data_IF_833528728407
#
_entry.id   IF_833528728407
#
_cell.length_a   1.000
_cell.length_b   1.000
_cell.length_c   1.000
_cell.angle_alpha   90.00
_cell.angle_beta   90.00
_cell.angle_gamma   90.00
#
_symmetry.space_group_name_H-M   'P 1'
#
loop_
_entity.id
_entity.type
_entity.pdbx_description
1 polymer ?
#
# COMPACT_ATOMS: atom_id res chain seq x y z
N UNK A 1 -18.64 25.78 -1.35
CA UNK A 1 -17.78 25.71 -2.31
C UNK A 1 -17.30 24.47 -2.30
N UNK A 2 -17.68 23.65 -3.15
CA UNK A 2 -16.60 22.30 -3.39
C UNK A 2 -15.36 23.03 -3.97
N UNK A 3 -14.45 22.26 -3.54
CA UNK A 3 -13.11 22.62 -4.20
C UNK A 3 -13.03 21.86 -4.83
N UNK A 4 -13.17 21.69 -6.34
CA UNK A 4 -12.93 20.49 -7.18
C UNK A 4 -10.89 20.51 -7.13
N UNK A 5 -10.47 19.56 -6.30
CA UNK A 5 -8.83 19.63 -6.49
C UNK A 5 -8.66 18.89 -7.66
N UNK A 6 -8.24 19.29 -8.97
CA UNK A 6 -7.76 18.15 -9.84
C UNK A 6 -6.61 17.59 -9.19
N UNK A 7 -6.78 16.37 -9.58
CA UNK A 7 -5.67 15.12 -9.04
C UNK A 7 -4.96 14.88 -10.60
N UNK A 8 -4.14 15.72 -10.68
CA UNK A 8 -3.07 15.13 -11.65
C UNK A 8 -2.49 14.20 -11.45
N UNK A 9 -2.81 13.26 -12.21
CA UNK A 9 -2.20 11.64 -11.96
C UNK A 9 -0.61 11.53 -12.98
N UNK A 10 0.27 11.22 -12.44
CA UNK A 10 1.24 10.79 -13.09
C UNK A 10 1.35 9.47 -14.00
N UNK A 11 2.11 9.38 -15.11
CA UNK A 11 1.47 8.86 -16.30
C UNK A 11 1.45 6.95 -15.88
N UNK A 12 2.47 6.92 -14.43
CA UNK A 12 2.40 5.49 -14.40
C UNK A 12 1.87 5.24 -13.11
N UNK A 13 0.87 6.56 -12.10
CA UNK A 13 0.16 6.49 -11.28
C UNK A 13 -1.21 5.81 -11.89
N UNK A 14 -1.73 6.46 -13.19
CA UNK A 14 -3.11 6.19 -13.43
C UNK A 14 -3.32 4.45 -14.34
N UNK A 15 -1.93 4.37 -15.03
CA UNK A 15 -1.50 3.22 -15.67
C UNK A 15 -1.42 1.61 -14.49
N UNK A 16 -0.99 2.20 -12.96
CA UNK A 16 -0.69 1.17 -11.95
C UNK A 16 -2.25 0.92 -11.23
N UNK A 17 -2.69 2.17 -11.57
CA UNK A 17 -4.09 2.17 -10.48
C UNK A 17 -5.12 1.57 -11.29
N UNK A 18 -5.02 1.25 -12.65
CA UNK A 18 -5.80 0.77 -13.47
C UNK A 18 -5.59 -0.70 -13.71
N UNK A 19 -4.27 -1.32 -13.40
CA UNK A 19 -3.47 -2.27 -13.30
C UNK A 19 -4.78 -3.60 -12.09
N UNK A 20 -5.06 -4.27 -12.50
CA UNK A 20 -5.99 -6.10 -12.42
C UNK A 20 -4.67 -7.01 -11.37
N UNK A 21 -3.55 -6.78 -12.03
CA UNK A 21 -2.19 -7.14 -11.79
C UNK A 21 -2.87 -7.84 -10.20
N UNK A 22 -1.98 -9.17 -9.64
CA UNK A 22 -2.53 -9.03 -8.04
C UNK A 22 -1.36 -8.46 -7.75
N UNK A 23 -0.10 -8.47 -7.65
CA UNK A 23 1.41 -7.82 -6.86
C UNK A 23 1.59 -6.64 -8.25
N UNK A 24 1.49 -5.50 -7.11
CA UNK A 24 2.36 -4.37 -7.80
C UNK A 24 3.13 -3.68 -7.36
N UNK A 25 4.21 -3.67 -7.74
CA UNK A 25 5.66 -2.39 -6.98
C UNK A 25 5.41 -1.23 -7.98
N UNK A 26 5.63 -0.48 -7.22
CA UNK A 26 6.05 0.47 -7.51
C UNK A 26 7.85 1.24 -6.63
N UNK A 27 8.83 1.14 -7.77
CA UNK A 27 10.23 1.42 -7.70
C UNK A 27 10.31 2.17 -7.99
N UNK A 28 11.20 3.60 -7.13
CA UNK A 28 11.88 4.69 -7.16
C UNK A 28 12.59 5.88 -6.70
N UNK A 29 12.95 6.95 -6.67
CA UNK A 29 13.50 7.92 -5.88
C UNK A 29 12.50 8.28 -4.81
N UNK A 30 12.98 9.48 -3.70
CA UNK A 30 12.00 10.18 -3.12
C UNK A 30 11.43 10.96 -3.92
N UNK A 31 10.38 11.60 -3.52
CA UNK A 31 9.35 12.58 -3.96
C UNK A 31 8.52 11.87 -5.92
N UNK A 32 9.44 10.71 -5.54
CA UNK A 32 8.28 10.46 -7.51
C UNK A 32 6.98 9.62 -7.24
N UNK A 33 6.04 10.38 -6.01
CA UNK A 33 4.70 9.52 -5.82
C UNK A 33 4.38 8.28 -5.74
N UNK A 34 5.34 7.67 -4.97
CA UNK A 34 5.03 6.14 -4.86
C UNK A 34 4.05 6.25 -3.36
N UNK A 35 4.11 6.47 -2.44
CA UNK A 35 3.42 6.47 -0.74
C UNK A 35 2.01 6.97 -1.15
N UNK A 36 2.02 7.91 -2.31
CA UNK A 36 0.84 8.82 -2.67
C UNK A 36 -0.10 7.84 -3.61
N UNK A 37 0.74 7.19 -4.72
CA UNK A 37 0.02 5.86 -5.55
C UNK A 37 -0.52 4.79 -4.72
N UNK A 38 0.18 4.20 -3.72
CA UNK A 38 -0.07 3.25 -2.64
C UNK A 38 -1.39 3.71 -2.24
N UNK A 39 -1.50 4.80 -1.43
CA UNK A 39 -2.50 5.81 -0.59
C UNK A 39 -3.74 5.41 -1.33
N UNK A 40 -3.64 6.10 -2.95
CA UNK A 40 -4.35 6.04 -3.58
C UNK A 40 -5.79 4.81 -4.63
N UNK A 41 -4.60 3.92 -4.20
CA UNK A 41 -4.57 2.59 -4.32
C UNK A 41 -5.82 2.09 -3.60
N UNK A 42 -5.18 1.98 -2.13
CA UNK A 42 -5.45 1.07 -0.75
C UNK A 42 -6.86 1.92 -0.94
N UNK A 43 -7.16 3.33 -0.71
CA UNK A 43 -8.28 3.92 -0.87
C UNK A 43 -9.66 3.13 -1.93
N UNK A 44 -9.00 3.22 -3.25
CA UNK A 44 -9.66 2.85 -4.48
C UNK A 44 -10.08 1.70 -4.04
N UNK A 45 -9.31 0.98 -3.60
CA UNK A 45 -9.79 -1.19 -3.45
C UNK A 45 -10.56 -0.61 -2.24
N UNK A 46 -10.29 -0.15 -1.27
CA UNK A 46 -11.19 0.09 0.08
C UNK A 46 -12.81 0.53 -0.42
N UNK A 47 -12.44 1.21 -1.01
CA UNK A 47 -14.00 2.14 -1.68
C UNK A 47 -14.64 0.60 -3.08
N UNK A 48 -14.01 0.06 -3.58
CA UNK A 48 -14.17 -1.19 -4.52
C UNK A 48 -14.96 -2.22 -3.48
N UNK A 49 -14.18 -2.68 -2.68
CA UNK A 49 -14.75 -3.41 -1.79
C UNK A 49 -15.49 -3.36 -0.42
N UNK A 50 -16.46 -2.86 -0.33
CA UNK A 50 -17.41 -2.48 1.32
C UNK A 50 -16.80 -3.47 2.47
N UNK A 51 -16.42 -3.08 3.47
CA UNK A 51 -16.48 -4.11 4.45
C UNK A 51 -15.25 -4.87 4.33
N UNK A 52 -13.87 -4.62 3.35
CA UNK A 52 -12.49 -5.15 3.27
C UNK A 52 -11.81 -4.59 4.02
N UNK A 53 -10.64 -5.70 5.06
CA UNK A 53 -10.35 -5.52 5.23
C UNK A 53 -8.57 -5.60 5.27
N UNK A 54 -7.89 -4.40 5.20
CA UNK A 54 -6.95 -4.14 4.82
C UNK A 54 -5.64 -3.83 5.52
N UNK A 55 -4.11 -4.10 5.27
CA UNK A 55 -3.34 -3.86 6.22
C UNK A 55 -2.62 -2.76 5.21
N UNK A 56 -1.76 -1.93 5.90
CA UNK A 56 -1.00 -0.59 5.98
C UNK A 56 0.37 -1.24 6.16
N UNK A 57 1.02 -1.86 6.15
CA UNK A 57 2.39 -2.24 6.87
C UNK A 57 3.69 -1.28 6.09
N UNK A 58 4.33 -1.15 7.15
CA UNK A 58 6.12 -0.59 7.60
C UNK A 58 6.88 -1.05 7.88
N UNK A 59 7.88 -0.77 8.24
CA UNK A 59 8.85 -0.80 9.05
C UNK A 59 8.94 -0.26 10.33
N UNK A 60 8.57 0.93 10.36
CA UNK A 60 8.20 2.08 11.57
C UNK A 60 6.93 2.75 11.40
N UNK A 61 6.01 2.60 12.48
CA UNK A 61 5.21 3.51 12.94
C UNK A 61 5.18 5.14 12.69
N UNK A 62 6.26 5.77 13.16
CA UNK A 62 6.72 6.91 13.07
C UNK A 62 6.56 7.22 11.68
N UNK A 63 7.39 6.78 10.69
CA UNK A 63 7.62 6.76 9.46
C UNK A 63 5.87 6.92 8.67
N UNK A 64 5.55 5.46 9.25
CA UNK A 64 4.06 5.55 8.46
C UNK A 64 2.77 6.89 8.88
N UNK A 65 3.28 7.16 9.97
CA UNK A 65 2.16 8.79 10.28
C UNK A 65 2.96 9.34 9.60
N UNK A 66 4.38 9.84 9.76
CA UNK A 66 4.61 11.44 8.77
C UNK A 66 4.64 10.99 6.99
N UNK A 67 4.66 9.62 6.49
CA UNK A 67 4.26 9.48 5.26
C UNK A 67 3.20 9.03 4.68
N UNK A 68 2.50 7.96 4.44
CA UNK A 68 1.24 7.39 4.31
C UNK A 68 0.24 7.47 4.56
N UNK A 69 0.43 7.63 6.09
CA UNK A 69 -1.33 7.82 6.66
C UNK A 69 -1.55 9.28 6.56
N UNK A 70 -0.26 10.34 6.73
CA UNK A 70 -0.29 11.82 6.64
C UNK A 70 -1.33 11.76 5.12
N UNK A 71 -0.77 11.24 4.27
CA UNK A 71 -1.10 11.46 2.67
C UNK A 71 -2.33 10.87 2.87
N UNK A 72 -2.81 9.94 2.96
CA UNK A 72 -4.32 9.33 3.22
C UNK A 72 -5.09 10.04 3.94
N UNK A 73 -4.64 10.87 5.11
CA UNK A 73 -5.96 11.71 6.08
C UNK A 73 -6.27 12.90 5.17
N UNK A 74 -4.66 13.48 4.60
CA UNK A 74 -5.00 14.51 3.53
C UNK A 74 -5.68 14.33 2.39
N UNK A 75 -5.79 12.87 1.79
CA UNK A 75 -6.12 12.53 0.23
C UNK A 75 -8.12 13.01 0.96
N UNK A 76 -8.36 11.75 2.13
CA UNK A 76 -9.75 11.68 2.78
C UNK A 76 -10.23 13.32 2.81
N UNK A 77 -9.40 13.97 3.47
CA UNK A 77 -10.06 15.30 3.73
C UNK A 77 -10.23 16.31 2.41
N UNK A 78 -9.02 16.10 1.82
CA UNK A 78 -9.28 16.87 0.36
C UNK A 78 -10.19 16.75 -0.56
N UNK A 79 -11.03 15.26 -0.44
CA UNK A 79 -12.55 15.08 -1.32
C UNK A 79 -13.40 14.62 -0.29
N UNK A 80 -13.57 15.30 0.66
CA UNK A 80 -14.19 15.44 2.14
C UNK A 80 -14.88 13.83 2.39
N UNK A 81 -14.34 13.09 2.54
CA UNK A 81 -14.53 11.81 2.33
C UNK A 81 -14.79 11.26 3.94
N UNK A 82 -15.52 11.08 4.94
CA UNK A 82 -15.92 10.96 5.79
C UNK A 82 -15.09 9.74 6.58
N UNK A 83 -14.40 9.67 7.73
CA UNK A 83 -13.42 8.41 8.22
C UNK A 83 -13.54 8.29 9.97
N UNK A 84 -13.00 7.65 10.40
CA UNK A 84 -13.01 7.24 11.98
C UNK A 84 -11.54 6.79 12.56
N UNK A 85 -10.73 7.42 12.65
CA UNK A 85 -9.47 7.25 13.44
C UNK A 85 -9.45 6.69 14.64
N UNK A 86 -8.85 5.58 14.81
CA UNK A 86 -8.56 5.09 16.23
C UNK A 86 -7.75 4.91 16.70
N UNK A 87 -6.72 5.73 17.14
CA UNK A 87 -5.42 6.15 17.49
C UNK A 87 -4.42 5.02 18.13
N UNK A 88 -5.20 4.15 19.31
CA UNK A 88 -4.92 3.26 20.20
C UNK A 88 -4.82 1.95 19.51
N UNK A 89 -5.51 1.51 18.41
CA UNK A 89 -5.59 0.61 17.57
C UNK A 89 -4.97 1.04 16.44
N UNK A 90 -4.99 1.99 15.71
CA UNK A 90 -4.26 2.48 14.87
C UNK A 90 -5.17 1.68 13.36
N UNK A 91 -6.30 1.86 13.64
CA UNK A 91 -7.41 1.42 12.72
C UNK A 91 -8.07 3.42 12.22
N UNK A 92 -8.37 3.20 10.88
CA UNK A 92 -8.97 3.78 10.35
C UNK A 92 -10.13 2.86 9.68
N UNK A 93 -11.19 3.57 9.46
CA UNK A 93 -12.74 3.03 9.43
C UNK A 93 -13.41 3.77 8.37
N UNK A 94 -13.47 3.36 6.93
CA UNK A 94 -14.20 4.18 6.13
C UNK A 94 -15.91 4.12 6.79
N UNK A 95 -17.09 4.91 5.52
CA UNK A 95 -18.21 4.98 5.93
C UNK A 95 -18.85 3.58 5.20
N UNK A 96 -18.26 3.11 4.57
CA UNK A 96 -18.76 1.61 3.32
C UNK A 96 -18.50 0.36 4.42
N UNK A 97 -17.88 0.72 5.78
CA UNK A 97 -17.29 -0.20 6.94
C UNK A 97 -16.09 -1.02 6.56
N UNK A 98 -15.12 -0.52 5.69
CA UNK A 98 -13.90 -0.89 5.16
C UNK A 98 -13.54 -0.14 6.29
N UNK A 99 -12.02 -0.95 6.67
CA UNK A 99 -10.91 -0.91 7.61
C UNK A 99 -9.51 -1.23 6.92
N UNK A 100 -8.79 -0.15 7.44
CA UNK A 100 -6.95 0.57 7.51
C UNK A 100 -6.25 0.12 8.59
N UNK A 101 -5.66 -1.59 8.93
CA UNK A 101 -4.77 -1.21 9.73
C UNK A 101 -3.05 -1.26 9.63
N UNK A 102 -3.18 0.09 10.29
CA UNK A 102 -1.84 0.06 10.34
C UNK A 102 -1.09 -0.65 11.28
N UNK A 103 0.03 -1.51 10.60
CA UNK A 103 0.81 -2.75 11.63
C UNK A 103 2.28 -2.69 10.74
N UNK A 104 3.41 -3.18 11.77
CA UNK A 104 4.67 -3.44 11.48
C UNK A 104 5.03 -4.66 11.40
N UNK A 105 6.09 -4.57 10.42
CA UNK A 105 6.69 -6.15 10.23
C UNK A 105 7.33 -6.83 11.75
N UNK A 106 7.51 -6.19 12.79
CA UNK A 106 7.95 -6.31 13.72
C UNK A 106 7.57 -7.02 15.03
N UNK A 107 6.62 -5.53 15.23
CA UNK A 107 5.90 -5.49 16.55
C UNK A 107 4.17 -6.06 16.51
N UNK A 108 3.81 -6.23 15.28
CA UNK A 108 2.65 -6.62 14.79
C UNK A 108 1.98 -8.04 13.95
N UNK A 109 3.29 -8.81 13.97
CA UNK A 109 3.58 -10.47 13.90
C UNK A 109 2.23 -10.89 13.98
N UNK A 110 1.90 -10.63 15.68
CA UNK A 110 0.27 -12.06 15.76
C UNK A 110 -0.45 -11.29 15.20
N UNK A 111 -0.54 -9.77 15.06
CA UNK A 111 -2.26 -9.16 14.58
C UNK A 111 -2.08 -9.42 12.65
N UNK A 112 -1.18 -9.15 12.30
CA UNK A 112 -0.69 -9.49 11.16
C UNK A 112 -1.03 -11.38 10.53
N UNK A 113 -0.67 -12.60 11.47
CA UNK A 113 -1.44 -13.90 11.53
C UNK A 113 -2.32 -14.07 11.78
N UNK A 114 -3.13 -13.83 12.74
CA UNK A 114 -3.97 -13.86 13.09
C UNK A 114 -5.76 -13.13 12.41
N UNK A 115 -5.35 -12.80 11.65
CA UNK A 115 -6.18 -11.88 10.33
C UNK A 115 -6.58 -12.45 8.78
N UNK A 116 -7.46 -12.70 8.65
CA UNK A 116 -7.49 -12.79 7.11
C UNK A 116 -7.77 -11.49 6.40
N UNK A 117 -6.85 -10.98 5.66
CA UNK A 117 -6.78 -9.92 5.10
C UNK A 117 -7.41 -9.49 3.56
N UNK A 118 -7.66 -8.71 2.94
CA UNK A 118 -8.41 -9.12 1.97
C UNK A 118 -7.50 -7.79 0.84
N UNK A 119 -6.22 -7.51 1.29
CA UNK A 119 -5.58 -6.78 0.56
C UNK A 119 -4.31 -6.26 1.46
N UNK A 120 -2.84 -6.18 0.82
CA UNK A 120 -1.71 -6.26 2.31
C UNK A 120 -1.08 -4.97 1.44
N UNK A 121 -1.10 -3.68 1.24
CA UNK A 121 -0.40 -2.29 1.04
C UNK A 121 0.95 -2.02 2.08
N UNK A 122 2.00 -2.26 1.42
CA UNK A 122 3.38 -2.41 2.33
C UNK A 122 4.19 -1.31 1.71
N UNK A 123 4.43 -0.32 2.29
CA UNK A 123 5.47 0.98 2.38
C UNK A 123 6.77 0.61 2.92
N UNK A 124 8.16 1.55 2.02
CA UNK A 124 9.33 1.21 2.30
C UNK A 124 9.54 -0.56 2.07
N UNK A 125 9.25 -1.01 1.21
CA UNK A 125 9.52 -2.24 1.83
C UNK A 125 11.21 -2.44 0.89
N UNK A 126 11.90 -1.80 0.95
CA UNK A 126 13.43 -1.20 0.70
C UNK A 126 13.96 -1.50 2.50
N UNK A 127 13.50 -1.63 3.25
CA UNK A 127 13.97 -1.38 4.76
C UNK A 127 14.37 -2.49 4.79
N UNK A 128 15.77 -1.94 5.71
CA UNK A 128 16.95 -3.30 6.32
C UNK A 128 15.73 -4.74 7.12
N UNK A 129 14.74 -4.15 7.43
CA UNK A 129 14.26 -5.61 8.45
C UNK A 129 13.15 -6.12 7.07
N UNK A 130 13.03 -6.03 6.10
CA UNK A 130 12.24 -6.56 4.79
C UNK A 130 13.16 -7.44 4.54
N UNK A 131 12.64 -9.23 4.47
CA UNK A 131 13.71 -10.19 3.79
C UNK A 131 12.49 -10.28 2.96
N UNK A 132 12.86 -11.38 2.40
CA UNK A 132 12.17 -12.22 1.26
C UNK A 132 11.01 -12.85 2.17
N UNK A 133 12.04 -13.96 3.05
CA UNK A 133 10.95 -14.79 3.78
C UNK A 133 9.47 -14.12 4.67
N UNK A 134 10.17 -12.87 5.42
CA UNK A 134 8.92 -11.59 5.91
C UNK A 134 7.81 -11.28 5.02
N UNK A 135 8.52 -10.84 3.83
CA UNK A 135 7.61 -10.56 2.05
C UNK A 135 6.49 -11.74 2.36
N UNK A 136 6.91 -13.25 2.09
CA UNK A 136 6.18 -14.49 2.04
C UNK A 136 5.17 -14.23 3.16
N UNK A 137 5.49 -14.23 3.93
CA UNK A 137 4.89 -14.45 5.36
C UNK A 137 3.77 -13.57 5.21
N UNK A 138 3.85 -12.18 4.86
CA UNK A 138 3.11 -11.55 4.52
C UNK A 138 1.92 -11.82 3.50
N UNK A 139 2.36 -11.97 2.41
CA UNK A 139 1.99 -12.26 1.31
C UNK A 139 0.64 -13.53 1.57
N UNK A 140 1.10 -14.74 2.30
CA UNK A 140 0.47 -15.71 2.76
C UNK A 140 -0.49 -15.33 3.87
N UNK A 141 -0.16 -13.85 4.50
CA UNK A 141 -2.17 -13.65 5.49
C UNK A 141 -2.97 -13.18 4.42
N UNK A 142 -2.64 -12.45 3.36
CA UNK A 142 -3.69 -12.22 2.41
C UNK A 142 -4.75 -13.49 1.80
N UNK A 143 -5.55 -13.39 3.03
CA UNK A 143 -6.45 -14.47 2.86
C UNK A 143 -8.10 -14.19 3.18
N UNK A 144 -8.20 -13.12 2.62
CA UNK A 144 -10.01 -12.54 2.69
C UNK A 144 -10.57 -13.00 1.83
N UNK A 145 -11.75 -12.80 2.07
CA UNK A 145 -12.45 -13.24 1.01
C UNK A 145 -13.37 -12.19 -0.19
N UNK A 146 -12.80 -10.74 0.35
CA UNK A 146 -13.53 -10.36 -0.70
C UNK A 146 -12.84 -9.71 -1.15
N UNK A 147 -12.99 -9.28 -2.71
CA UNK A 147 -12.53 -9.12 -3.53
C UNK A 147 -11.22 -10.22 -4.21
N UNK A 148 -10.14 -9.05 -5.17
CA UNK A 148 -8.88 -9.55 -5.40
C UNK A 148 -7.88 -9.72 -4.49
N UNK A 149 -7.22 -10.50 -3.70
CA UNK A 149 -6.39 -10.31 -2.78
C UNK A 149 -5.05 -9.28 -3.24
N UNK A 150 -5.60 -8.40 -3.14
CA UNK A 150 -4.81 -7.04 -3.66
C UNK A 150 -3.10 -7.05 -2.80
N UNK A 151 -2.13 -6.91 -3.62
CA UNK A 151 -0.54 -6.82 -2.75
C UNK A 151 -0.14 -5.81 -3.70
N UNK A 152 0.13 -5.04 -2.43
CA UNK A 152 0.63 -3.65 -3.21
C UNK A 152 2.05 -3.31 -2.47
N UNK A 153 3.40 -2.64 -3.01
CA UNK A 153 4.76 -2.57 -2.86
C UNK A 153 5.15 -1.20 -3.06
N UNK A 154 5.29 -0.27 -1.82
CA UNK A 154 6.08 0.65 -2.87
C UNK A 154 7.68 0.32 -1.95
N UNK A 155 8.84 1.00 -2.90
CA UNK A 155 9.71 0.88 -2.58
C UNK A 155 10.93 2.13 -3.02
N UNK A 156 12.22 2.17 -1.96
CA UNK A 156 12.91 3.21 -3.00
C UNK A 156 13.89 2.18 -3.65
N UNK A 157 14.90 3.36 -4.32
CA UNK A 157 15.62 2.21 -5.28
C UNK A 157 16.56 0.93 -4.62
N UNK A 158 16.22 -0.58 -4.98
CA UNK A 158 16.94 -1.51 -4.69
C UNK A 158 17.91 -2.08 -5.82
N UNK A 159 18.84 -2.71 -5.23
CA UNK A 159 19.80 -3.59 -6.08
C UNK A 159 19.58 -4.56 -7.15
N UNK A 160 19.84 -4.85 -7.81
CA UNK A 160 19.24 -5.86 -8.73
C UNK A 160 19.75 -6.95 -7.66
N UNK A 161 19.97 -7.51 -7.21
CA UNK A 161 20.31 -8.83 -6.31
C UNK A 161 19.07 -8.48 -5.13
N UNK A 162 18.68 -7.91 -4.95
CA UNK A 162 17.14 -7.56 -3.97
C UNK A 162 16.48 -8.85 -4.26
N UNK A 163 15.64 -9.17 -3.59
CA UNK A 163 14.70 -9.79 -3.80
C UNK A 163 13.34 -9.56 -4.37
N UNK A 164 12.79 -8.20 -4.51
CA UNK A 164 11.84 -7.48 -5.06
C UNK A 164 12.28 -7.47 -6.30
N UNK A 165 13.65 -6.79 -6.36
CA UNK A 165 14.19 -6.66 -7.87
C UNK A 165 13.84 -8.00 -8.85
N UNK A 166 14.42 -8.76 -8.05
CA UNK A 166 14.19 -10.17 -9.15
C UNK A 166 13.00 -10.73 -9.12
N UNK A 167 12.06 -10.38 -8.20
CA UNK A 167 10.42 -11.00 -8.19
C UNK A 167 9.65 -10.21 -9.33
N UNK A 168 10.36 -8.65 -9.48
CA UNK A 168 9.05 -8.10 -9.96
C UNK A 168 9.71 -7.36 -11.14
N UNK A 169 10.82 -7.78 -11.52
CA UNK A 169 11.35 -7.27 -12.40
C UNK A 169 12.33 -7.95 -13.72
N UNK A 170 13.56 -8.69 -13.00
CA UNK A 170 14.22 -9.65 -13.32
C UNK A 170 13.36 -10.50 -14.20
N UNK A 171 13.01 -11.30 -13.35
CA UNK A 171 12.31 -12.52 -13.36
C UNK A 171 11.33 -12.60 -12.58
N UNK A 172 9.87 -11.99 -13.40
CA UNK A 172 8.64 -11.74 -12.92
C UNK A 172 7.32 -13.09 -12.55
N UNK A 173 7.08 -13.09 -11.68
CA UNK A 173 6.49 -14.25 -10.88
C UNK A 173 5.14 -13.88 -11.91
N UNK A 174 4.10 -15.03 -12.46
CA UNK A 174 3.02 -14.58 -12.90
C UNK A 174 2.37 -13.85 -11.79
N UNK A 175 1.29 -12.83 -12.09
CA UNK A 175 0.37 -11.99 -11.46
C UNK A 175 1.25 -11.22 -10.48
N UNK A 176 3.16 -10.88 -11.46
CA UNK A 176 3.26 -9.71 -10.81
C UNK A 176 3.86 -8.80 -11.61
N UNK A 177 3.74 -7.07 -11.64
CA UNK A 177 3.92 -6.25 -12.20
C UNK A 177 4.69 -4.92 -11.40
N UNK A 178 6.28 -4.97 -11.82
CA UNK A 178 6.99 -3.76 -11.25
C UNK A 178 6.58 -2.49 -12.26
N UNK A 179 7.12 -1.18 -11.30
CA UNK A 179 6.39 0.01 -12.05
C UNK A 179 7.91 0.94 -11.53
N UNK A 180 8.77 0.90 -12.46
CA UNK A 180 9.92 1.80 -11.90
C UNK A 180 9.68 3.37 -12.68
N UNK A 181 9.85 3.90 -11.17
CA UNK A 181 9.16 5.62 -11.32
C UNK A 181 10.32 6.41 -10.97
N UNK A 182 11.16 6.93 -12.28
CA UNK A 182 11.94 8.19 -12.36
C UNK A 182 11.11 9.01 -11.78
N UNK A 183 11.32 10.38 -11.08
CA UNK A 183 11.59 11.84 -10.77
C UNK A 183 11.26 12.30 -11.62
N UNK A 184 10.14 12.49 -12.83
CA UNK A 184 9.92 13.44 -12.98
C UNK A 184 10.94 15.27 -12.66
N UNK A 185 12.06 15.70 -13.19
CA UNK A 185 12.21 17.45 -12.85
C UNK A 185 11.12 18.26 -13.55
#
# INVERSE_FOLDING_TARGET
MPVFVDVILLPYQEESLQSLEQFILWHGGRGSGKSRTLTMDLYNTACLFPGGKFALVCNDLVQLRESTHADLVNYLDSIGCLYRWQDQKKILTLPNGSTIHELTFEKDKTALKGAEWDGIFIDEADGRNTTEEKFDYLIDCARGKIGDRRIRVACNPVSHGHFLAKRFFINPHLGHIGYEVTTYD
#
